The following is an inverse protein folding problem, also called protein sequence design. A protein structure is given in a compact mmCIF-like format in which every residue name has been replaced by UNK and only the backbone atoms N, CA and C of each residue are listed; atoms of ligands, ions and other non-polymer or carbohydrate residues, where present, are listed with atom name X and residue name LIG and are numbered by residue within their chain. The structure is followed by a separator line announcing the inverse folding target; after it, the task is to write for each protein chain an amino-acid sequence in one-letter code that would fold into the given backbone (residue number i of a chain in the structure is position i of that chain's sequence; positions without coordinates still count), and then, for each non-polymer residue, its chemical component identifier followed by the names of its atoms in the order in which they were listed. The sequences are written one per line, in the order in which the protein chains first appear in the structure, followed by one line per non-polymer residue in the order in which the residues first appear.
data_IF_969811517912
#
_entry.id   IF_969811517912
#
_cell.length_a   1.000
_cell.length_b   1.000
_cell.length_c   1.000
_cell.angle_alpha   90.00
_cell.angle_beta   90.00
_cell.angle_gamma   90.00
#
_symmetry.space_group_name_H-M   'P 1'
#
loop_
_entity.id
_entity.type
_entity.pdbx_description
1 polymer ?
#
# COMPACT_ATOMS: atom_id res chain seq x y z
N UNK A 1 -18.47 -41.43 4.55
CA UNK A 1 -18.14 -40.36 3.85
C UNK A 1 -17.52 -38.97 4.29
N UNK A 2 -16.52 -39.37 3.77
CA UNK A 2 -15.57 -38.50 4.60
C UNK A 2 -14.80 -37.30 4.38
N UNK A 3 -15.61 -35.91 3.89
CA UNK A 3 -14.68 -35.11 3.31
C UNK A 3 -14.36 -33.86 3.69
N UNK A 4 -15.12 -34.02 5.08
CA UNK A 4 -14.30 -32.50 5.30
C UNK A 4 -13.00 -32.23 5.47
N UNK A 5 -12.13 -33.62 5.35
CA UNK A 5 -10.86 -33.29 6.44
C UNK A 5 -9.96 -33.15 5.48
N UNK A 6 -10.17 -33.05 3.60
CA UNK A 6 -9.50 -32.53 2.72
C UNK A 6 -9.07 -31.34 2.57
N UNK A 7 -10.08 -30.55 2.61
CA UNK A 7 -10.21 -28.90 2.25
C UNK A 7 -9.19 -28.33 3.70
N UNK A 8 -8.93 -28.61 4.72
CA UNK A 8 -8.89 -28.18 5.86
C UNK A 8 -7.24 -28.36 5.42
N UNK A 9 -7.04 -29.42 5.49
CA UNK A 9 -5.32 -29.91 4.75
C UNK A 9 -5.14 -28.82 3.58
N UNK A 10 -5.67 -28.96 2.59
CA UNK A 10 -5.60 -27.88 1.50
C UNK A 10 -5.43 -26.86 1.40
N UNK A 11 -6.05 -25.70 2.84
CA UNK A 11 -6.26 -24.38 3.14
C UNK A 11 -5.18 -24.39 4.11
N UNK A 12 -4.49 -25.59 5.09
CA UNK A 12 -3.17 -25.46 5.59
C UNK A 12 -1.81 -25.14 4.76
N UNK A 13 -1.64 -26.15 4.25
CA UNK A 13 -0.99 -26.36 2.90
C UNK A 13 -0.64 -24.92 2.16
N UNK A 14 -2.08 -24.56 1.71
CA UNK A 14 -1.94 -23.37 0.64
C UNK A 14 -1.33 -22.40 1.52
N UNK A 15 -1.71 -22.39 2.57
CA UNK A 15 -1.52 -21.03 3.83
C UNK A 15 0.51 -21.01 4.24
N UNK A 16 0.53 -22.36 4.05
CA UNK A 16 2.22 -22.36 4.56
C UNK A 16 2.79 -22.38 3.05
N UNK A 17 2.54 -23.10 1.78
CA UNK A 17 3.02 -22.70 0.70
C UNK A 17 3.39 -21.12 0.58
N UNK A 18 2.54 -20.01 1.04
CA UNK A 18 2.21 -18.56 0.92
C UNK A 18 3.95 -18.12 2.05
N UNK A 19 3.71 -18.90 3.20
CA UNK A 19 5.00 -18.44 4.34
C UNK A 19 6.13 -18.11 3.92
N UNK A 20 6.50 -18.46 2.81
CA UNK A 20 8.03 -18.73 2.33
C UNK A 20 7.94 -17.39 1.31
N UNK A 21 7.32 -16.93 0.63
CA UNK A 21 7.46 -15.82 -0.25
C UNK A 21 8.13 -14.46 0.42
N UNK A 22 9.20 -14.21 0.13
CA UNK A 22 9.86 -12.86 0.69
C UNK A 22 9.33 -11.93 -0.50
N UNK A 23 8.56 -10.92 -0.77
CA UNK A 23 8.18 -10.15 -1.83
C UNK A 23 9.58 -9.49 -2.20
N UNK A 24 10.08 -8.60 -0.82
CA UNK A 24 11.16 -7.72 -1.34
C UNK A 24 12.29 -8.13 -1.61
N UNK A 25 12.96 -9.40 -1.33
CA UNK A 25 13.69 -10.38 -1.85
C UNK A 25 13.88 -9.95 -3.35
N UNK A 26 12.38 -10.66 -4.01
CA UNK A 26 12.07 -10.45 -5.07
C UNK A 26 11.74 -9.48 -5.72
N UNK A 27 11.35 -8.19 -5.17
CA UNK A 27 11.40 -6.73 -5.92
C UNK A 27 13.14 -6.54 -5.94
N UNK A 28 13.95 -6.28 -4.94
CA UNK A 28 15.26 -6.21 -5.18
C UNK A 28 15.92 -6.93 -6.94
N UNK A 29 15.48 -9.00 -6.71
CA UNK A 29 16.74 -9.29 -7.76
C UNK A 29 15.81 -8.76 -8.80
N UNK A 30 14.19 -8.60 -9.15
CA UNK A 30 13.57 -7.67 -10.39
C UNK A 30 14.31 -6.44 -10.40
N UNK A 31 14.21 -5.69 -9.63
CA UNK A 31 15.17 -4.11 -9.71
C UNK A 31 16.39 -4.23 -10.18
N UNK A 32 17.45 -5.07 -9.90
CA UNK A 32 18.55 -5.63 -9.76
C UNK A 32 18.61 -6.05 -11.47
N UNK A 33 18.18 -6.95 -12.18
CA UNK A 33 18.30 -7.47 -13.11
C UNK A 33 17.92 -5.95 -14.42
N UNK A 34 16.78 -5.07 -13.92
CA UNK A 34 16.51 -4.29 -15.21
C UNK A 34 17.54 -2.99 -14.57
N UNK A 35 18.29 -2.83 -13.69
CA UNK A 35 19.05 -1.73 -13.29
C UNK A 35 20.30 -2.21 -13.96
N UNK A 36 21.15 -3.26 -13.69
CA UNK A 36 22.19 -3.46 -14.40
C UNK A 36 22.19 -3.84 -15.94
N UNK A 37 21.38 -4.14 -16.54
CA UNK A 37 20.99 -4.43 -17.77
C UNK A 37 21.10 -2.60 -18.29
N UNK A 38 20.37 -1.84 -17.96
CA UNK A 38 20.24 -0.39 -18.12
C UNK A 38 21.61 0.15 -18.43
N UNK A 39 22.05 0.25 -16.92
CA UNK A 39 23.30 0.82 -16.65
C UNK A 39 24.58 0.33 -18.17
N UNK A 40 24.31 -1.05 -17.82
CA UNK A 40 25.40 -1.31 -19.01
C UNK A 40 25.05 -1.05 -20.42
N UNK A 41 23.67 -0.49 -20.86
CA UNK A 41 23.48 -0.40 -22.14
C UNK A 41 23.78 1.45 -22.26
N UNK A 42 23.57 1.76 -20.88
CA UNK A 42 23.84 3.44 -21.08
C UNK A 42 25.27 4.00 -20.77
N UNK A 43 26.48 2.80 -19.75
CA UNK A 43 27.44 3.34 -19.72
C UNK A 43 28.44 3.15 -21.22
N UNK A 44 28.30 2.88 -22.38
CA UNK A 44 29.07 3.27 -23.59
C UNK A 44 28.51 5.08 -24.20
N UNK A 45 27.43 5.27 -23.96
CA UNK A 45 26.93 6.13 -24.40
C UNK A 45 27.32 7.45 -23.71
N UNK A 46 26.70 7.55 -22.67
CA UNK A 46 27.16 8.45 -21.18
C UNK A 46 28.38 8.90 -21.15
N UNK A 47 28.47 10.60 -20.67
CA UNK A 47 29.48 11.36 -20.75
C UNK A 47 30.15 10.75 -19.32
N UNK A 48 31.55 10.77 -19.70
CA UNK A 48 32.26 10.34 -18.25
C UNK A 48 32.10 11.19 -17.18
N UNK A 49 31.64 12.23 -16.68
CA UNK A 49 31.20 13.02 -15.62
C UNK A 49 29.83 12.38 -15.20
N UNK A 50 28.71 11.60 -15.55
CA UNK A 50 27.79 11.57 -15.77
C UNK A 50 27.44 9.65 -15.38
N UNK A 51 28.54 9.05 -15.81
CA UNK A 51 29.16 7.44 -15.95
C UNK A 51 29.07 7.77 -14.42
N UNK A 52 30.10 8.18 -13.52
CA UNK A 52 30.62 8.08 -12.48
C UNK A 52 29.56 8.16 -11.11
N UNK A 53 28.73 9.20 -11.75
CA UNK A 53 27.40 9.68 -10.32
C UNK A 53 26.34 8.63 -10.93
N UNK A 54 26.41 7.72 -12.09
CA UNK A 54 24.83 6.34 -12.45
C UNK A 54 25.80 5.40 -11.51
N UNK A 55 27.20 5.16 -11.76
CA UNK A 55 27.22 3.80 -11.06
C UNK A 55 27.51 4.20 -9.57
N UNK A 56 27.49 5.38 -9.14
CA UNK A 56 27.58 5.47 -7.72
C UNK A 56 26.00 5.27 -7.52
N UNK A 57 25.05 6.37 -8.09
CA UNK A 57 23.90 5.79 -7.78
C UNK A 57 23.27 4.60 -7.98
N UNK A 58 23.83 3.74 -8.87
CA UNK A 58 23.45 2.37 -8.93
C UNK A 58 24.16 1.66 -7.54
N UNK A 59 25.30 1.92 -7.09
CA UNK A 59 25.97 1.30 -6.28
C UNK A 59 24.81 1.70 -5.15
N UNK A 60 24.47 2.49 -4.61
CA UNK A 60 23.53 3.21 -3.13
C UNK A 60 22.30 2.44 -3.26
N UNK A 61 21.41 2.30 -4.85
CA UNK A 61 20.29 1.21 -4.82
C UNK A 61 21.00 0.36 -4.45
N UNK A 62 21.76 -0.24 -4.85
CA UNK A 62 21.78 -1.62 -4.26
C UNK A 62 22.13 -2.34 -2.63
N UNK A 63 23.00 -1.21 -1.98
CA UNK A 63 22.80 -0.78 -1.12
C UNK A 63 21.53 -0.58 -0.08
N UNK A 64 20.91 0.05 -0.25
CA UNK A 64 19.57 0.16 0.16
C UNK A 64 18.22 -0.61 -0.41
N UNK A 65 18.47 -1.72 -1.46
CA UNK A 65 17.16 -2.67 -1.62
C UNK A 65 17.77 -3.56 -0.88
N UNK A 66 19.20 -4.29 -0.78
CA UNK A 66 19.97 -5.21 0.37
C UNK A 66 19.39 -5.11 1.51
N UNK A 67 19.29 -3.80 2.04
CA UNK A 67 19.13 -3.56 3.80
C UNK A 67 16.88 -3.51 3.69
N UNK A 68 16.77 -2.98 2.93
CA UNK A 68 15.02 -3.39 2.30
C UNK A 68 14.54 -4.82 2.46
N UNK A 69 15.36 -5.39 1.23
CA UNK A 69 15.31 -7.43 1.66
C UNK A 69 15.58 -8.00 2.74
N UNK A 70 16.30 -7.26 3.69
CA UNK A 70 16.74 -7.76 5.15
C UNK A 70 15.56 -7.61 6.22
N UNK A 71 14.75 -6.63 6.14
CA UNK A 71 13.03 -6.43 6.43
C UNK A 71 12.32 -7.70 6.09
N UNK A 72 11.95 -8.44 7.58
CA UNK A 72 11.13 -9.34 7.85
C UNK A 72 9.74 -8.76 7.28
N UNK A 73 9.06 -8.76 6.32
CA UNK A 73 6.97 -8.05 6.56
C UNK A 73 6.76 -8.91 7.24
N UNK A 74 7.20 -10.52 7.54
CA UNK A 74 6.70 -11.52 8.54
C UNK A 74 6.27 -10.87 10.19
N UNK A 75 7.41 -9.95 10.08
CA UNK A 75 7.48 -9.42 11.76
C UNK A 75 6.68 -7.76 11.65
N UNK A 76 6.29 -7.12 10.66
CA UNK A 76 5.58 -5.90 10.41
C UNK A 76 4.50 -6.46 10.70
N UNK A 77 3.52 -5.65 12.12
CA UNK A 77 2.48 -6.13 12.10
C UNK A 77 1.34 -5.49 11.73
N UNK A 78 0.33 -5.78 11.22
CA UNK A 78 -0.55 -5.65 10.33
C UNK A 78 -1.00 -4.24 10.99
N UNK A 79 -1.41 -3.91 12.46
CA UNK A 79 -1.75 -2.60 12.90
C UNK A 79 -0.57 -1.58 12.52
N UNK A 80 0.77 -2.11 12.66
CA UNK A 80 1.65 -0.80 12.08
C UNK A 80 1.64 -0.26 10.56
N UNK A 81 0.84 -1.26 9.72
CA UNK A 81 0.63 -0.30 7.86
C UNK A 81 -0.60 0.13 7.90
N UNK A 82 -1.78 0.09 9.23
CA UNK A 82 -3.10 0.20 9.26
C UNK A 82 -3.17 1.84 9.10
N UNK A 83 -2.55 2.93 9.97
CA UNK A 83 -1.80 4.11 9.39
C UNK A 83 -2.00 4.92 7.92
N UNK A 84 -0.70 4.50 7.57
CA UNK A 84 -0.51 4.37 6.08
C UNK A 84 -1.63 4.06 5.35
N UNK A 85 -1.99 3.25 5.29
CA UNK A 85 -3.22 2.79 4.54
C UNK A 85 -4.44 3.42 4.51
N UNK A 86 -4.88 4.17 5.87
CA UNK A 86 -6.19 4.99 5.93
C UNK A 86 -5.61 6.67 5.47
N UNK A 87 -4.08 6.98 5.43
CA UNK A 87 -3.67 7.98 5.09
C UNK A 87 -3.93 7.85 3.36
N UNK A 88 -3.20 7.12 2.90
CA UNK A 88 -3.51 6.99 1.27
C UNK A 88 -5.02 7.14 0.99
N UNK A 89 -6.24 6.21 1.98
CA UNK A 89 -7.41 6.73 1.52
C UNK A 89 -8.01 7.93 1.77
N UNK A 90 -7.43 8.25 2.98
CA UNK A 90 -7.92 9.64 2.90
C UNK A 90 -7.47 11.05 2.32
N UNK A 91 -6.21 10.56 1.25
CA UNK A 91 -5.37 11.43 0.64
C UNK A 91 -6.61 11.40 -1.04
N UNK A 92 -6.77 10.41 -1.20
CA UNK A 92 -7.56 9.98 -2.60
C UNK A 92 -8.84 10.53 -2.23
N UNK A 93 -9.46 11.03 -1.06
CA UNK A 93 -10.79 11.41 -0.72
C UNK A 93 -10.87 12.81 -0.92
N UNK A 94 -9.55 12.95 -0.26
CA UNK A 94 -9.59 14.71 0.21
C UNK A 94 -9.19 15.27 -1.48
N UNK A 95 -8.14 15.00 -2.21
CA UNK A 95 -7.93 15.23 -3.75
C UNK A 95 -8.97 15.06 -4.60
N UNK A 96 -9.79 13.94 -4.59
CA UNK A 96 -11.10 13.88 -5.60
C UNK A 96 -12.63 15.05 -4.99
N UNK A 97 -12.43 15.44 -3.81
CA UNK A 97 -13.32 16.71 -3.14
C UNK A 97 -12.61 17.89 -3.85
N UNK A 98 -11.41 18.13 -3.35
CA UNK A 98 -10.53 19.08 -4.00
C UNK A 98 -10.57 19.52 -5.43
N UNK A 99 -9.99 18.37 -6.20
CA UNK A 99 -10.14 18.78 -7.63
C UNK A 99 -11.51 19.06 -8.04
N UNK A 100 -12.59 18.47 -7.26
CA UNK A 100 -13.96 18.25 -7.84
C UNK A 100 -14.38 20.34 -7.90
N UNK A 101 -13.94 20.66 -6.28
CA UNK A 101 -14.39 22.34 -5.87
C UNK A 101 -13.51 22.40 -6.64
N UNK A 102 -12.60 22.62 -7.58
CA UNK A 102 -11.69 23.53 -8.18
C UNK A 102 -12.28 23.69 -9.80
N UNK A 103 -12.93 22.88 -9.79
CA UNK A 103 -13.72 22.33 -11.30
C UNK A 103 -14.89 23.35 -11.53
N UNK A 104 -15.26 23.13 -10.36
CA UNK A 104 -16.92 24.21 -10.09
C UNK A 104 -16.01 25.56 -9.98
N UNK A 105 -15.45 25.98 -8.83
CA UNK A 105 -14.74 27.09 -9.17
C UNK A 105 -14.06 27.49 -10.56
N UNK A 106 -13.60 26.87 -11.43
CA UNK A 106 -13.32 27.10 -12.73
C UNK A 106 -14.02 27.36 -13.85
N UNK A 107 -15.53 26.53 -13.40
CA UNK A 107 -16.32 27.15 -14.38
C UNK A 107 -17.53 28.20 -13.86
N UNK A 108 -17.31 28.18 -12.78
CA UNK A 108 -17.60 29.76 -11.60
C UNK A 108 -17.28 30.82 -12.55
N UNK A 109 -16.19 30.98 -13.05
CA UNK A 109 -14.96 32.02 -13.01
C UNK A 109 -15.24 32.08 -14.35
N UNK A 110 -14.66 31.19 -15.14
CA UNK A 110 -14.47 31.11 -16.43
C UNK A 110 -15.85 31.50 -17.81
N UNK A 111 -17.18 30.55 -17.33
CA UNK A 111 -17.98 30.66 -17.99
C UNK A 111 -19.23 30.94 -17.16
N UNK A 112 -19.34 31.79 -16.87
CA UNK A 112 -20.61 32.57 -16.16
C UNK A 112 -21.99 32.59 -17.21
N UNK A 113 -21.35 32.10 -18.20
CA UNK A 113 -22.14 32.26 -19.66
C UNK A 113 -23.47 31.14 -19.29
N UNK A 114 -22.58 29.86 -19.03
CA UNK A 114 -22.94 28.42 -19.33
C UNK A 114 -24.16 28.04 -18.26
N UNK A 115 -25.36 27.58 -18.71
CA UNK A 115 -26.55 27.00 -17.58
C UNK A 115 -25.96 25.99 -17.15
N UNK A 116 -26.14 25.26 -15.88
CA UNK A 116 -25.39 24.46 -15.02
C UNK A 116 -25.64 22.65 -15.89
N UNK A 117 -26.61 23.00 -16.71
CA UNK A 117 -27.23 21.83 -17.37
C UNK A 117 -25.78 21.46 -18.08
N UNK A 118 -25.61 22.48 -18.89
CA UNK A 118 -24.45 22.66 -20.21
C UNK A 118 -23.22 22.66 -19.55
N UNK A 119 -22.84 22.78 -18.34
CA UNK A 119 -21.80 22.99 -17.94
C UNK A 119 -21.55 21.02 -17.26
N UNK A 120 -22.42 20.62 -17.05
CA UNK A 120 -22.53 19.72 -16.43
C UNK A 120 -22.72 18.24 -17.63
N UNK A 121 -22.89 18.13 -18.72
CA UNK A 121 -23.01 17.85 -20.26
C UNK A 121 -21.39 17.57 -20.56
N UNK A 122 -21.06 18.93 -20.62
CA UNK A 122 -19.67 19.49 -21.10
C UNK A 122 -18.28 18.70 -20.45
N UNK A 123 -18.88 19.07 -19.15
CA UNK A 123 -17.42 18.25 -18.21
C UNK A 123 -17.84 16.93 -17.58
N UNK A 124 -18.98 16.34 -17.91
CA UNK A 124 -19.50 14.96 -17.21
C UNK A 124 -18.44 14.02 -17.14
N UNK A 125 -17.35 13.83 -17.66
CA UNK A 125 -16.08 13.04 -17.80
C UNK A 125 -15.21 13.22 -16.86
N UNK A 126 -14.83 14.49 -16.64
CA UNK A 126 -14.11 14.66 -15.37
C UNK A 126 -14.71 14.54 -14.02
N UNK A 127 -16.12 14.81 -14.09
CA UNK A 127 -16.76 15.25 -12.77
C UNK A 127 -16.90 13.72 -12.03
N UNK A 128 -17.47 12.55 -12.80
CA UNK A 128 -17.22 11.28 -13.06
C UNK A 128 -16.33 10.58 -12.43
N UNK A 129 -15.10 11.26 -13.06
CA UNK A 129 -13.50 10.30 -12.83
C UNK A 129 -12.89 11.45 -11.48
N UNK A 130 -12.99 12.75 -10.84
CA UNK A 130 -12.76 12.79 -9.49
C UNK A 130 -13.75 12.31 -8.64
N UNK A 131 -15.21 12.04 -9.14
CA UNK A 131 -16.04 11.39 -8.06
C UNK A 131 -15.71 9.83 -7.55
N UNK A 132 -15.18 9.32 -9.07
CA UNK A 132 -14.56 7.57 -8.95
C UNK A 132 -13.51 7.83 -8.12
N UNK A 133 -12.38 8.88 -8.47
CA UNK A 133 -11.29 8.95 -7.13
C UNK A 133 -11.49 8.93 -6.01
N UNK A 134 -12.70 10.29 -5.42
CA UNK A 134 -13.15 9.82 -3.99
C UNK A 134 -13.77 8.71 -3.63
N UNK A 135 -14.44 7.98 -4.26
CA UNK A 135 -15.29 6.72 -3.90
C UNK A 135 -14.73 5.71 -3.66
N UNK A 136 -13.20 5.59 -4.95
CA UNK A 136 -12.03 4.74 -4.54
C UNK A 136 -11.28 4.34 -3.46
N UNK A 137 -11.06 6.15 -3.18
CA UNK A 137 -10.42 6.42 -1.16
C UNK A 137 -11.76 5.97 -0.24
N UNK A 138 -13.08 6.20 -0.77
CA UNK A 138 -13.36 5.55 0.89
C UNK A 138 -13.76 4.22 0.57
N UNK A 139 -13.63 3.79 -0.35
CA UNK A 139 -13.95 1.93 -0.38
C UNK A 139 -12.53 1.53 -0.12
N UNK A 140 -11.45 2.14 0.01
CA UNK A 140 -9.84 1.84 0.49
C UNK A 140 -10.45 2.16 2.36
N UNK A 141 -10.94 3.44 2.54
CA UNK A 141 -11.31 3.58 4.40
C UNK A 141 -12.24 2.74 4.22
N UNK A 142 -12.98 2.33 3.85
CA UNK A 142 -14.11 1.32 4.50
C UNK A 142 -13.45 0.28 4.52
N UNK A 143 -12.71 -0.32 3.83
CA UNK A 143 -11.73 -1.97 3.62
C UNK A 143 -11.10 -2.27 5.46
N UNK A 144 -10.29 -0.93 5.30
CA UNK A 144 -9.98 -0.81 6.60
C UNK A 144 -10.55 -1.13 7.95
N UNK A 145 -11.73 0.28 7.79
CA UNK A 145 -12.38 0.01 9.03
C UNK A 145 -13.51 -1.09 9.42
N UNK A 146 -13.40 -1.65 8.00
CA UNK A 146 -13.87 -3.18 8.22
C UNK A 146 -12.84 -4.64 8.70
N UNK A 147 -11.46 -3.92 8.45
CA UNK A 147 -10.56 -4.81 9.32
C UNK A 147 -10.52 -4.87 10.64
N UNK A 148 -11.32 -5.18 11.12
CA UNK A 148 -11.28 -4.65 12.99
C UNK A 148 -9.73 -5.44 13.37
N UNK A 149 -9.01 -4.60 14.00
CA UNK A 149 -7.96 -4.79 14.70
C UNK A 149 -8.87 -6.35 15.73
N UNK A 150 -7.91 -7.06 15.21
CA UNK A 150 -7.98 -8.57 15.31
C UNK A 150 -6.82 -8.08 17.06
N UNK A 151 -7.67 -7.61 18.04
CA UNK A 151 -6.79 -7.75 19.26
C UNK A 151 -6.38 -9.02 19.67
N UNK A 152 -5.34 -9.10 19.79
CA UNK A 152 -4.26 -9.94 20.00
C UNK A 152 -4.85 -10.58 21.34
N UNK A 153 -5.87 -11.23 21.29
CA UNK A 153 -6.36 -11.59 23.01
C UNK A 153 -5.18 -12.85 23.29
N UNK A 154 -3.65 -12.57 23.20
CA UNK A 154 -2.99 -13.62 23.79
C UNK A 154 -1.71 -12.34 24.35
N UNK A 155 -1.95 -11.46 25.24
CA UNK A 155 -1.13 -11.56 26.48
C UNK A 155 -1.75 -12.03 27.60
N UNK A 156 -1.09 -13.46 28.10
CA UNK A 156 -1.85 -13.81 28.84
C UNK A 156 -1.48 -12.92 30.18
N UNK A 157 -3.18 -11.98 30.46
CA UNK A 157 -2.92 -10.87 31.65
C UNK A 157 -2.80 -12.05 32.83
N UNK A 158 -1.99 -12.24 33.64
CA UNK A 158 -1.47 -12.82 34.89
C UNK A 158 -2.30 -11.93 35.95
N UNK A 159 -3.50 -12.37 35.98
CA UNK A 159 -4.14 -12.50 36.88
C UNK A 159 -3.95 -13.23 38.43
N UNK A 160 -2.94 -12.87 38.79
CA UNK A 160 -2.73 -12.91 40.05
C UNK A 160 -3.99 -13.63 41.07
N UNK A 161 -4.21 -14.73 40.94
CA UNK A 161 -4.94 -15.99 42.33
C UNK A 161 -4.18 -15.98 43.20
N UNK A 162 -3.34 -15.10 44.09
CA UNK A 162 -2.44 -16.00 45.15
C UNK A 162 -2.45 -15.06 46.38
N UNK A 163 -4.31 -15.65 46.92
CA UNK A 163 -4.10 -15.00 48.11
C UNK A 163 -4.22 -16.32 48.90
N UNK A 164 -4.16 -17.51 48.53
CA UNK A 164 -4.61 -18.87 49.68
C UNK A 164 -3.39 -19.06 50.73
N UNK A 165 -3.54 -17.96 51.65
CA UNK A 165 -2.64 -17.91 52.59
C UNK A 165 -3.49 -18.20 54.42
N UNK A 166 -4.88 -19.18 54.00
CA UNK A 166 -5.24 -19.50 55.09
C UNK A 166 -5.04 -20.94 55.75
N UNK A 167 -3.82 -21.32 56.17
CA UNK A 167 -3.34 -21.99 57.20
C UNK A 167 -2.14 -21.80 58.03
N UNK A 168 -2.15 -20.94 58.47
CA UNK A 168 -1.54 -21.29 59.89
C UNK A 168 -1.88 -20.54 60.88
#
# INVERSE_FOLDING_TARGET
MDWESDTRVKKKARTQAIQQYKPLVTLRDTEALLRRNTVALLMPIVPLSVEYRLQRASKLAEESLAELAEIDLDAISETELQPARILIGLSFVGFGALSTALLLLYLSTLHPELDSIAQIRRYWHQYIWFVCLGVAGLFVLGREAMRSPHLDVSSPQKIGWDDESSWQ
#
